data_IF_419734694555
#
_entry.id   IF_419734694555
#
_cell.length_a   1.000
_cell.length_b   1.000
_cell.length_c   1.000
_cell.angle_alpha   90.00
_cell.angle_beta   90.00
_cell.angle_gamma   90.00
#
_symmetry.space_group_name_H-M   'P 1'
#
loop_
_entity.id
_entity.type
_entity.pdbx_description
1 polymer ?
#
# COMPACT_ATOMS: atom_id res chain seq x y z
N UNK A 1 7.23 -0.41 15.21
CA UNK A 1 6.90 -0.96 15.15
C UNK A 1 5.61 -1.80 15.38
N UNK A 2 4.28 -2.71 15.07
CA UNK A 2 3.35 -3.17 15.25
C UNK A 2 3.33 -4.58 15.75
N UNK A 3 4.41 -4.86 16.48
CA UNK A 3 4.73 -6.03 16.64
C UNK A 3 4.73 -6.56 18.07
N UNK A 4 4.32 -7.17 18.72
CA UNK A 4 4.48 -7.77 20.34
C UNK A 4 5.47 -8.21 21.10
N UNK A 5 6.68 -6.95 21.41
CA UNK A 5 7.79 -7.37 21.89
C UNK A 5 7.42 -8.04 23.72
N UNK A 6 6.18 -7.94 24.37
CA UNK A 6 5.31 -8.43 25.09
C UNK A 6 3.99 -9.30 25.12
N UNK A 7 3.40 -9.77 25.73
CA UNK A 7 2.12 -10.51 25.11
C UNK A 7 1.15 -9.18 25.79
N UNK A 8 0.43 -8.92 25.04
CA UNK A 8 -0.35 -7.61 24.80
C UNK A 8 -1.67 -8.05 24.06
N UNK A 9 -3.01 -7.75 24.48
CA UNK A 9 -4.45 -8.05 23.45
C UNK A 9 -4.56 -9.07 23.77
N UNK A 10 -4.70 -10.17 24.62
CA UNK A 10 -4.75 -11.30 24.23
C UNK A 10 -3.91 -12.61 22.81
N UNK A 11 -2.79 -11.65 22.09
CA UNK A 11 -1.40 -11.97 21.64
C UNK A 11 -0.23 -12.32 22.43
N UNK A 12 0.45 -13.75 21.71
CA UNK A 12 1.68 -14.01 22.14
C UNK A 12 2.66 -13.00 22.12
N UNK A 13 3.89 -12.97 22.46
CA UNK A 13 4.98 -12.20 22.19
C UNK A 13 5.52 -12.77 20.67
N UNK A 14 6.54 -11.63 20.01
CA UNK A 14 7.50 -12.24 19.17
C UNK A 14 8.42 -13.02 18.96
N UNK A 15 8.32 -14.08 18.33
CA UNK A 15 9.19 -15.16 18.87
C UNK A 15 10.37 -15.10 18.09
N UNK A 16 10.97 -13.95 16.78
CA UNK A 16 11.79 -13.66 15.95
C UNK A 16 11.94 -14.58 15.48
N UNK A 17 11.17 -15.29 14.38
CA UNK A 17 11.45 -16.48 13.59
C UNK A 17 11.35 -16.39 12.12
N UNK A 18 11.85 -14.66 11.92
CA UNK A 18 12.17 -14.38 10.39
C UNK A 18 10.92 -14.43 9.34
N UNK A 19 10.04 -15.10 9.97
CA UNK A 19 8.62 -15.15 8.84
C UNK A 19 7.22 -13.99 8.27
N UNK A 20 8.06 -12.86 8.95
CA UNK A 20 7.43 -11.75 8.86
C UNK A 20 6.35 -11.28 7.70
N UNK A 21 7.42 -11.67 6.41
CA UNK A 21 6.39 -11.51 5.33
C UNK A 21 5.60 -12.52 4.70
N UNK A 22 5.85 -13.60 5.31
CA UNK A 22 4.77 -15.04 4.57
C UNK A 22 3.58 -14.63 5.56
N UNK A 23 3.45 -13.72 6.33
CA UNK A 23 2.66 -13.84 7.48
C UNK A 23 2.92 -14.29 9.35
N UNK A 24 2.20 -14.00 10.12
CA UNK A 24 3.38 -13.87 11.35
C UNK A 24 2.69 -15.42 12.12
N UNK A 25 3.00 -16.34 11.80
CA UNK A 25 2.70 -17.75 12.41
C UNK A 25 2.68 -17.80 14.11
N UNK A 26 3.22 -16.80 14.47
CA UNK A 26 2.41 -16.60 16.17
C UNK A 26 1.44 -15.66 16.81
N UNK A 27 0.81 -15.09 15.30
CA UNK A 27 -0.13 -14.01 15.98
C UNK A 27 0.37 -12.74 16.26
N UNK A 28 1.94 -12.47 16.63
CA UNK A 28 2.13 -11.41 17.37
C UNK A 28 2.95 -10.27 16.80
N UNK A 29 2.35 -10.66 14.94
CA UNK A 29 2.44 -9.20 14.42
C UNK A 29 1.18 -8.49 13.91
N UNK A 30 0.92 -7.15 14.20
CA UNK A 30 -0.39 -7.02 13.59
C UNK A 30 -0.88 -6.92 12.76
N UNK A 31 -2.31 -7.21 12.43
CA UNK A 31 -2.96 -6.95 11.01
C UNK A 31 -4.65 -7.16 11.84
N UNK A 32 -5.64 -6.23 10.98
CA UNK A 32 -6.86 -6.50 10.74
C UNK A 32 -7.57 -8.15 11.17
N UNK A 33 -6.83 -9.31 10.70
CA UNK A 33 -7.29 -10.23 10.83
C UNK A 33 -6.98 -10.97 11.91
N UNK A 34 -6.60 -10.51 12.98
CA UNK A 34 -6.33 -11.13 13.94
C UNK A 34 -6.50 -10.41 15.21
N UNK A 35 -6.80 -8.92 15.04
CA UNK A 35 -7.05 -8.03 15.80
C UNK A 35 -8.37 -7.64 15.73
N UNK A 36 -8.56 -6.53 14.51
CA UNK A 36 -9.89 -5.73 14.86
C UNK A 36 -11.51 -6.17 14.21
N UNK A 37 -10.63 -7.50 13.18
CA UNK A 37 -12.02 -8.31 13.14
C UNK A 37 -12.89 -9.52 14.03
N UNK A 38 -12.11 -10.14 14.47
CA UNK A 38 -12.25 -10.87 15.38
C UNK A 38 -13.23 -10.27 16.74
N UNK A 39 -12.72 -9.51 17.06
CA UNK A 39 -13.23 -7.86 18.37
C UNK A 39 -14.51 -7.50 17.61
N UNK A 40 -14.67 -7.20 16.17
CA UNK A 40 -15.82 -6.62 15.87
C UNK A 40 -17.07 -7.53 15.28
N UNK A 41 -16.63 -9.02 15.25
CA UNK A 41 -17.70 -9.63 15.05
C UNK A 41 -17.99 -10.27 16.36
N UNK A 42 -17.59 -10.41 17.17
CA UNK A 42 -17.88 -10.72 18.41
C UNK A 42 -18.78 -9.78 19.35
N UNK A 43 -18.74 -8.56 18.59
CA UNK A 43 -20.21 -7.40 18.97
C UNK A 43 -21.50 -7.80 18.73
N UNK A 44 -21.58 -8.61 17.49
CA UNK A 44 -22.45 -9.30 16.67
C UNK A 44 -23.05 -8.19 15.95
N UNK A 45 -22.27 -6.61 15.59
CA UNK A 45 -22.62 -5.57 14.56
C UNK A 45 -21.99 -5.67 13.39
N UNK A 46 -20.88 -6.51 13.54
CA UNK A 46 -19.81 -6.77 12.30
C UNK A 46 -19.81 -8.06 11.49
N UNK A 47 -19.75 -7.97 10.28
CA UNK A 47 -19.93 -9.37 9.16
C UNK A 47 -19.03 -9.54 8.52
N UNK A 48 -18.03 -10.52 8.32
CA UNK A 48 -17.22 -10.28 7.45
C UNK A 48 -17.56 -11.35 6.48
N UNK A 49 -17.91 -11.31 5.09
CA UNK A 49 -18.39 -11.57 3.95
C UNK A 49 -17.26 -12.16 2.94
N UNK A 50 -16.34 -12.94 2.91
CA UNK A 50 -15.12 -13.33 1.80
C UNK A 50 -15.81 -13.87 0.73
N UNK A 51 -14.64 -13.83 -0.37
CA UNK A 51 -15.17 -14.67 -1.57
C UNK A 51 -16.95 -13.99 -2.00
N UNK A 52 -16.44 -12.08 -1.89
CA UNK A 52 -17.83 -11.65 -2.08
C UNK A 52 -17.19 -10.22 -2.91
N UNK A 53 -17.29 -10.40 -4.59
CA UNK A 53 -16.47 -9.39 -5.77
C UNK A 53 -17.32 -8.33 -5.80
N UNK A 54 -17.17 -7.60 -5.22
CA UNK A 54 -18.10 -6.05 -5.48
C UNK A 54 -17.92 -5.70 -7.17
N UNK A 55 -19.19 -5.62 -7.73
CA UNK A 55 -18.83 -5.05 -8.89
C UNK A 55 -19.15 -4.05 -9.30
N UNK A 56 -20.22 -3.40 -8.49
CA UNK A 56 -20.62 -1.99 -8.48
C UNK A 56 -21.66 -1.26 -7.05
N UNK A 57 -21.08 0.09 -7.44
CA UNK A 57 -21.82 0.38 -6.34
C UNK A 57 -23.30 1.14 -7.14
N UNK A 58 -24.66 1.06 -6.48
CA UNK A 58 -25.60 2.13 -6.74
C UNK A 58 -25.88 3.11 -6.46
N UNK A 59 -26.77 4.06 -7.06
CA UNK A 59 -27.47 4.83 -6.56
C UNK A 59 -28.72 4.91 -7.00
N UNK A 60 -29.89 6.29 -6.20
CA UNK A 60 -30.64 6.81 -6.33
C UNK A 60 -30.36 7.80 -7.67
N UNK A 61 -31.93 8.19 -7.90
CA UNK A 61 -32.09 9.36 -9.11
C UNK A 61 -31.40 10.66 -8.53
N UNK A 62 -31.18 11.44 -7.10
CA UNK A 62 -30.65 12.27 -6.75
C UNK A 62 -28.79 12.10 -6.51
N UNK A 63 -28.51 10.89 -6.77
CA UNK A 63 -27.01 10.28 -6.75
C UNK A 63 -27.16 9.65 -5.41
N UNK A 64 -27.90 9.81 -4.55
CA UNK A 64 -27.41 9.11 -3.44
C UNK A 64 -27.34 7.97 -3.61
N UNK A 65 -25.95 7.09 -2.78
CA UNK A 65 -25.66 5.73 -2.66
C UNK A 65 -26.86 4.68 -2.03
N UNK A 66 -27.11 4.12 -2.35
CA UNK A 66 -28.02 2.62 -2.08
C UNK A 66 -28.15 1.76 -1.86
N UNK A 67 -26.30 0.85 -2.47
CA UNK A 67 -26.28 -0.17 -2.03
C UNK A 67 -24.89 -0.56 -2.74
N UNK A 68 -24.32 -2.20 -3.10
CA UNK A 68 -23.32 -2.31 -3.83
C UNK A 68 -24.00 -3.64 -4.63
N UNK A 69 -23.61 -4.05 -5.60
CA UNK A 69 -23.79 -5.36 -6.04
C UNK A 69 -22.77 -6.28 -6.43
N UNK A 70 -22.49 -7.46 -5.72
CA UNK A 70 -21.59 -8.41 -5.88
C UNK A 70 -21.88 -9.94 -6.41
N UNK A 71 -20.92 -10.27 -6.99
CA UNK A 71 -21.03 -11.73 -6.99
C UNK A 71 -20.24 -12.79 -5.59
N UNK A 72 -21.30 -13.37 -5.23
CA UNK A 72 -20.79 -14.44 -3.96
C UNK A 72 -19.67 -15.92 -4.51
N UNK A 73 -19.80 -16.39 -3.24
CA UNK A 73 -18.43 -17.63 -3.35
C UNK A 73 -19.08 -18.81 -4.44
N UNK A 74 -20.26 -18.26 -5.08
CA UNK A 74 -21.40 -19.14 -5.57
C UNK A 74 -21.41 -18.72 -7.63
N UNK A 75 -20.32 -17.66 -7.57
CA UNK A 75 -20.62 -16.72 -8.75
C UNK A 75 -22.16 -16.89 -8.79
N UNK A 76 -23.12 -16.16 -7.75
CA UNK A 76 -24.38 -15.44 -8.18
C UNK A 76 -24.31 -14.01 -7.74
N UNK A 77 -25.34 -13.22 -8.04
CA UNK A 77 -25.30 -12.06 -8.31
C UNK A 77 -25.74 -11.40 -6.79
N UNK A 78 -25.81 -10.80 -5.90
CA UNK A 78 -26.44 -10.46 -4.77
C UNK A 78 -26.22 -8.98 -4.91
N UNK A 79 -26.96 -8.51 -4.05
CA UNK A 79 -27.37 -7.36 -3.45
C UNK A 79 -27.77 -7.02 -2.28
N UNK A 80 -26.49 -5.92 -1.73
CA UNK A 80 -26.66 -5.88 -0.38
C UNK A 80 -26.97 -3.91 -0.50
N UNK A 81 -27.90 -3.77 0.55
CA UNK A 81 -28.28 -2.54 0.55
C UNK A 81 -27.71 -1.71 1.41
N UNK A 82 -27.27 -0.40 1.23
CA UNK A 82 -26.43 0.31 2.03
C UNK A 82 -26.90 1.63 2.77
N UNK A 83 -27.06 2.31 3.80
CA UNK A 83 -27.30 3.80 4.25
C UNK A 83 -26.08 4.34 3.78
N UNK A 84 -24.50 4.00 3.99
CA UNK A 84 -23.33 4.22 3.67
C UNK A 84 -22.70 3.30 2.57
N UNK A 85 -21.84 3.45 1.62
CA UNK A 85 -20.59 2.60 1.12
C UNK A 85 -19.56 3.03 1.81
N UNK A 86 -18.39 2.61 2.30
CA UNK A 86 -16.76 3.36 2.39
C UNK A 86 -16.30 1.92 1.36
N UNK A 87 -15.29 2.53 0.66
CA UNK A 87 -14.75 1.84 -0.51
C UNK A 87 -13.22 1.70 0.25
N UNK A 88 -12.63 0.57 0.49
CA UNK A 88 -11.44 0.09 0.58
C UNK A 88 -10.65 -0.86 -0.10
N UNK A 89 -10.63 -0.42 -1.26
CA UNK A 89 -9.89 -1.28 -2.14
C UNK A 89 -8.35 -1.74 -2.59
N UNK A 90 -7.69 -0.80 -1.71
CA UNK A 90 -6.17 -0.54 -1.93
C UNK A 90 -6.32 0.81 -3.09
N UNK A 91 -5.25 1.29 -3.76
CA UNK A 91 -4.87 2.26 -4.67
C UNK A 91 -5.11 1.52 -5.99
N UNK A 92 -5.40 0.52 -6.30
CA UNK A 92 -5.92 -0.39 -7.39
C UNK A 92 -7.63 -0.25 -7.98
N UNK A 93 -7.92 -1.59 -6.63
CA UNK A 93 -9.57 -1.72 -6.70
C UNK A 93 -10.48 -0.82 -6.57
N UNK A 94 -10.00 0.33 -5.62
CA UNK A 94 -10.78 1.19 -4.81
C UNK A 94 -10.96 2.11 -6.31
N UNK A 95 -10.39 2.75 -7.03
CA UNK A 95 -10.36 3.49 -8.22
C UNK A 95 -10.87 2.69 -8.79
N UNK A 96 -10.69 1.20 -9.64
CA UNK A 96 -11.27 0.50 -10.15
C UNK A 96 -12.77 0.12 -10.37
N UNK A 97 -13.04 0.31 -9.05
CA UNK A 97 -14.66 -0.08 -8.85
C UNK A 97 -15.48 1.46 -8.75
N UNK A 98 -14.59 2.58 -8.71
CA UNK A 98 -15.59 3.71 -8.66
C UNK A 98 -15.55 3.98 -10.22
N UNK A 99 -14.54 3.79 -11.28
CA UNK A 99 -14.98 4.13 -12.72
C UNK A 99 -15.86 2.52 -13.41
N UNK A 100 -15.84 1.44 -12.96
CA UNK A 100 -16.91 0.42 -13.35
C UNK A 100 -18.13 0.86 -12.58
N UNK A 101 -18.02 1.78 -11.96
CA UNK A 101 -19.61 1.86 -11.00
C UNK A 101 -20.69 3.10 -11.48
N UNK A 102 -20.18 3.74 -12.99
CA UNK A 102 -20.33 4.10 -13.74
C UNK A 102 -21.77 4.09 -14.67
N UNK A 103 -22.64 5.36 -14.82
CA UNK A 103 -24.17 5.48 -14.76
C UNK A 103 -24.71 6.51 -16.03
N UNK A 104 -25.60 6.96 -15.85
CA UNK A 104 -26.26 8.09 -16.94
C UNK A 104 -26.17 9.61 -16.40
N UNK A 105 -25.62 9.31 -14.72
CA UNK A 105 -25.44 10.44 -13.77
C UNK A 105 -23.78 10.78 -13.88
N UNK A 106 -23.11 9.38 -13.71
CA UNK A 106 -21.76 9.66 -13.89
C UNK A 106 -20.86 8.96 -14.76
N UNK A 107 -20.99 9.42 -15.85
CA UNK A 107 -20.55 8.43 -17.20
C UNK A 107 -19.35 7.96 -17.09
N UNK A 108 -18.66 8.89 -16.56
CA UNK A 108 -17.38 8.76 -16.19
C UNK A 108 -16.82 8.06 -14.99
N UNK A 109 -17.80 7.38 -14.39
CA UNK A 109 -17.12 6.77 -12.87
C UNK A 109 -17.85 7.19 -11.54
N UNK A 110 -17.96 6.57 -10.59
CA UNK A 110 -18.68 7.29 -10.02
C UNK A 110 -17.69 8.36 -8.73
N UNK A 111 -18.51 9.11 -8.40
CA UNK A 111 -17.34 10.31 -7.81
C UNK A 111 -15.89 10.82 -7.80
N UNK A 112 -16.10 10.68 -9.69
CA UNK A 112 -14.89 11.24 -10.56
C UNK A 112 -15.47 12.49 -11.32
N UNK A 113 -16.42 13.35 -10.87
CA UNK A 113 -16.72 14.68 -11.64
C UNK A 113 -15.52 15.52 -11.84
N UNK A 114 -14.57 15.35 -11.05
CA UNK A 114 -13.00 16.07 -11.05
C UNK A 114 -12.34 15.56 -12.14
N UNK A 115 -12.52 14.27 -12.84
CA UNK A 115 -11.64 13.47 -13.17
C UNK A 115 -10.45 12.92 -12.33
N UNK A 116 -10.46 13.13 -11.38
CA UNK A 116 -9.32 12.79 -10.40
C UNK A 116 -9.11 11.26 -10.08
N UNK A 117 -10.28 10.24 -10.02
CA UNK A 117 -10.31 8.98 -10.02
C UNK A 117 -9.10 8.40 -10.76
N UNK A 118 -8.28 7.73 -10.19
CA UNK A 118 -7.53 6.70 -10.50
C UNK A 118 -5.74 7.67 -10.54
N UNK A 119 -5.85 8.66 -10.74
CA UNK A 119 -4.75 9.23 -11.03
C UNK A 119 -3.75 9.52 -9.96
N UNK A 120 -2.39 9.79 -10.46
CA UNK A 120 -1.90 10.49 -9.29
C UNK A 120 -1.29 9.30 -8.33
N UNK A 121 -0.84 7.56 -9.35
CA UNK A 121 -0.50 6.83 -8.32
C UNK A 121 0.80 6.58 -8.25
N UNK A 122 0.88 6.69 -6.55
CA UNK A 122 2.20 6.25 -6.09
C UNK A 122 2.66 5.03 -5.43
N UNK A 123 3.44 4.50 -5.40
CA UNK A 123 4.82 3.34 -5.08
C UNK A 123 5.35 3.35 -3.92
N UNK A 124 6.02 4.91 -3.72
CA UNK A 124 7.47 4.98 -3.15
C UNK A 124 8.56 4.61 -4.09
N UNK A 125 9.24 5.76 -4.26
CA UNK A 125 10.60 5.53 -4.76
C UNK A 125 11.16 3.97 -4.24
N UNK A 126 11.90 3.15 -4.90
CA UNK A 126 12.10 2.38 -3.90
C UNK A 126 13.61 1.50 -4.43
N UNK A 127 14.79 1.04 -3.79
CA UNK A 127 15.84 0.66 -3.90
C UNK A 127 16.33 -0.75 -3.21
N UNK A 128 17.16 -1.73 -3.22
CA UNK A 128 17.75 -2.68 -2.27
C UNK A 128 19.19 -2.92 -2.22
N UNK A 129 19.90 -2.13 -1.03
CA UNK A 129 21.59 -2.58 -0.61
C UNK A 129 21.58 -3.79 0.07
N UNK A 130 22.23 -4.78 -0.57
CA UNK A 130 22.82 -6.11 -0.03
C UNK A 130 24.55 -5.61 0.20
N UNK A 131 24.82 -6.25 1.67
CA UNK A 131 26.36 -6.09 2.01
C UNK A 131 26.72 -7.73 2.26
N UNK A 132 27.86 -7.67 1.70
CA UNK A 132 28.54 -9.52 2.08
C UNK A 132 29.67 -9.10 2.89
N UNK A 133 29.96 -9.83 4.21
CA UNK A 133 30.90 -9.56 4.81
C UNK A 133 31.99 -11.19 4.84
N UNK A 134 33.03 -10.80 5.33
CA UNK A 134 34.03 -12.03 5.45
C UNK A 134 33.28 -13.11 6.32
N UNK A 135 32.65 -12.54 7.62
CA UNK A 135 32.15 -13.70 8.63
C UNK A 135 30.77 -13.52 8.40
N UNK A 136 30.44 -14.68 8.99
CA UNK A 136 28.79 -14.67 9.32
C UNK A 136 27.75 -13.88 9.97
N UNK A 137 26.76 -13.30 9.76
CA UNK A 137 26.02 -12.15 9.71
C UNK A 137 24.48 -12.95 10.46
N UNK A 138 23.99 -13.93 9.02
CA UNK A 138 22.89 -14.56 9.70
C UNK A 138 21.73 -13.73 9.46
N UNK A 139 21.79 -13.00 8.46
CA UNK A 139 20.18 -11.59 8.75
C UNK A 139 18.40 -11.80 8.41
N UNK A 140 18.48 -13.61 8.51
CA UNK A 140 17.35 -13.96 8.42
C UNK A 140 17.12 -14.35 9.82
N UNK A 141 17.46 -14.22 10.51
CA UNK A 141 17.50 -14.16 12.24
C UNK A 141 16.82 -13.17 12.73
N UNK A 142 16.00 -12.84 13.25
CA UNK A 142 15.47 -12.11 13.89
C UNK A 142 13.84 -11.29 13.37
N UNK A 143 13.57 -10.17 13.32
CA UNK A 143 12.68 -9.43 13.04
C UNK A 143 12.73 -8.90 11.26
N UNK A 144 12.54 -9.30 10.15
CA UNK A 144 12.64 -8.82 8.92
C UNK A 144 13.28 -7.22 8.68
N UNK A 145 12.40 -6.42 9.05
CA UNK A 145 12.66 -5.41 9.20
C UNK A 145 12.41 -4.51 10.59
N UNK A 146 14.30 -4.70 11.58
CA UNK A 146 14.24 -4.19 12.83
C UNK A 146 14.33 -3.08 12.99
N UNK A 147 15.54 -2.83 11.92
CA UNK A 147 16.05 -1.34 12.38
C UNK A 147 16.18 -0.18 11.27
N UNK A 148 16.09 1.30 11.30
CA UNK A 148 15.66 1.91 10.48
C UNK A 148 16.56 3.04 10.70
N UNK A 149 17.35 3.72 9.28
CA UNK A 149 18.08 5.42 9.16
C UNK A 149 17.29 6.14 8.72
N UNK A 150 17.39 7.17 9.64
CA UNK A 150 16.12 8.41 9.02
C UNK A 150 17.15 9.66 8.64
N UNK A 151 18.39 9.88 8.71
CA UNK A 151 19.46 11.05 8.75
C UNK A 151 18.82 11.43 7.45
N UNK A 152 18.66 10.68 6.33
CA UNK A 152 17.83 10.68 4.56
C UNK A 152 16.46 11.16 4.78
N UNK A 153 15.57 11.12 5.86
CA UNK A 153 14.32 11.76 5.81
C UNK A 153 14.02 12.62 5.60
N UNK A 154 14.65 13.67 6.11
CA UNK A 154 14.23 15.14 6.25
C UNK A 154 14.59 15.41 4.87
N UNK A 155 13.67 16.49 4.09
CA UNK A 155 13.34 17.64 3.04
C UNK A 155 14.69 18.00 2.66
N UNK A 156 16.01 17.80 1.98
CA UNK A 156 16.83 18.39 1.82
C UNK A 156 17.61 18.13 0.26
N UNK A 157 16.86 19.87 -0.19
CA UNK A 157 17.15 20.07 -2.13
C UNK A 157 18.61 20.18 -2.59
N UNK A 158 19.34 20.60 -1.52
CA UNK A 158 20.69 20.41 -2.10
C UNK A 158 21.70 19.24 -2.59
N UNK A 159 20.21 18.29 -2.63
CA UNK A 159 20.78 16.56 -2.38
C UNK A 159 20.83 16.36 -4.19
N UNK A 160 19.95 17.34 -4.77
CA UNK A 160 19.28 17.45 -6.13
C UNK A 160 17.87 16.81 -6.28
N UNK A 161 16.82 16.47 -5.32
CA UNK A 161 16.07 15.99 -5.46
C UNK A 161 15.50 16.75 -4.12
N UNK A 162 13.78 16.60 -4.65
CA UNK A 162 12.77 16.80 -3.31
C UNK A 162 12.04 15.69 -2.39
N UNK A 163 11.52 15.88 -1.40
CA UNK A 163 11.25 14.57 -0.57
C UNK A 163 12.43 14.16 0.21
N UNK A 164 12.47 12.74 0.81
CA UNK A 164 13.69 12.26 1.60
C UNK A 164 13.37 10.79 1.58
N UNK A 165 14.23 9.96 1.62
CA UNK A 165 14.18 8.47 2.04
C UNK A 165 14.91 7.68 3.29
N UNK A 166 13.89 7.09 3.76
CA UNK A 166 14.48 6.04 4.36
C UNK A 166 15.20 4.92 4.07
N UNK A 167 16.13 3.86 5.45
CA UNK A 167 17.09 2.56 5.20
C UNK A 167 16.41 2.10 5.83
N UNK A 168 16.04 1.39 5.53
CA UNK A 168 15.31 0.15 6.40
C UNK A 168 16.15 -0.92 6.28
N UNK A 169 16.60 -1.98 7.61
CA UNK A 169 17.31 -3.00 7.45
C UNK A 169 16.06 -4.00 6.68
N UNK A 170 16.91 -4.98 5.81
CA UNK A 170 15.93 -5.89 5.20
C UNK A 170 16.21 -7.18 5.20
N UNK A 171 15.64 -8.50 6.23
CA UNK A 171 16.01 -9.84 5.71
C UNK A 171 15.18 -10.55 4.80
N UNK A 172 15.32 -10.75 3.22
CA UNK A 172 14.77 -11.93 2.71
C UNK A 172 14.79 -13.40 3.18
N UNK A 173 13.98 -13.92 2.83
CA UNK A 173 14.28 -15.40 3.27
C UNK A 173 14.94 -16.00 1.99
N UNK A 174 15.18 -17.20 1.81
CA UNK A 174 16.50 -17.73 1.16
C UNK A 174 15.45 -17.62 -0.32
N UNK A 175 14.58 -18.25 -0.73
CA UNK A 175 13.62 -18.29 -1.78
C UNK A 175 13.13 -16.89 -2.24
N UNK A 176 13.11 -15.58 -1.44
CA UNK A 176 12.66 -14.41 -1.86
C UNK A 176 14.25 -13.65 -2.21
N UNK A 177 14.71 -14.34 -1.77
CA UNK A 177 16.40 -13.38 -2.13
C UNK A 177 16.94 -13.91 -3.22
N UNK A 178 16.68 -14.84 -3.69
CA UNK A 178 17.34 -15.66 -5.25
C UNK A 178 16.31 -14.97 -6.46
N UNK A 179 14.79 -14.72 -5.82
CA UNK A 179 13.83 -14.18 -7.08
C UNK A 179 14.36 -12.85 -6.74
N UNK A 180 14.62 -11.85 -6.14
CA UNK A 180 14.73 -10.12 -5.76
C UNK A 180 16.47 -9.99 -6.12
N UNK A 181 17.21 -10.84 -5.95
CA UNK A 181 18.67 -10.83 -5.92
C UNK A 181 18.74 -9.99 -7.32
N UNK A 182 18.20 -10.45 -8.32
CA UNK A 182 19.05 -10.51 -10.16
C UNK A 182 17.41 -10.76 -10.64
N UNK A 183 15.85 -10.45 -10.78
CA UNK A 183 15.00 -11.31 -11.50
C UNK A 183 15.52 -12.11 -12.72
N UNK A 184 15.71 -13.22 -13.04
CA UNK A 184 15.91 -13.86 -14.49
C UNK A 184 17.40 -14.09 -13.99
N UNK A 185 18.17 -13.72 -13.27
CA UNK A 185 19.62 -14.02 -13.45
C UNK A 185 19.78 -15.57 -13.43
N UNK A 186 20.96 -15.84 -13.75
CA UNK A 186 21.63 -17.86 -13.72
C UNK A 186 22.84 -17.36 -13.74
N UNK A 187 23.46 -18.90 -13.44
CA UNK A 187 25.45 -18.99 -13.72
C UNK A 187 25.77 -18.54 -12.62
N UNK A 188 27.35 -18.75 -12.49
CA UNK A 188 28.31 -18.76 -11.29
C UNK A 188 28.30 -17.24 -10.69
N UNK A 189 28.15 -16.43 -11.43
CA UNK A 189 28.22 -14.86 -10.60
C UNK A 189 26.78 -14.93 -9.73
N UNK A 190 25.58 -15.14 -9.95
CA UNK A 190 24.12 -15.72 -9.26
C UNK A 190 24.34 -16.52 -8.03
N UNK A 191 24.69 -17.97 -8.75
CA UNK A 191 25.80 -18.73 -7.35
C UNK A 191 26.25 -18.11 -6.28
N UNK A 192 27.30 -17.19 -6.74
CA UNK A 192 28.54 -17.16 -5.81
C UNK A 192 27.29 -16.25 -4.88
N UNK A 193 27.01 -15.20 -5.69
CA UNK A 193 26.39 -14.70 -4.52
C UNK A 193 25.39 -15.05 -3.74
N UNK A 194 24.68 -16.30 -4.09
CA UNK A 194 23.86 -17.29 -3.20
C UNK A 194 24.60 -18.00 -1.83
N UNK A 195 25.53 -18.50 -2.57
CA UNK A 195 26.69 -19.05 -1.46
C UNK A 195 26.61 -18.05 -0.03
N UNK A 196 26.93 -16.90 -0.85
CA UNK A 196 27.43 -15.72 0.25
C UNK A 196 25.93 -15.66 1.26
N UNK A 197 24.93 -16.06 0.84
CA UNK A 197 23.65 -15.75 1.87
C UNK A 197 23.78 -15.79 3.34
N UNK A 198 24.45 -16.54 4.29
CA UNK A 198 24.66 -16.60 5.59
C UNK A 198 25.93 -15.21 6.01
N UNK A 199 26.34 -14.54 4.89
CA UNK A 199 27.34 -13.69 5.40
C UNK A 199 26.68 -12.51 4.65
N UNK A 200 25.25 -12.51 4.49
CA UNK A 200 24.75 -10.70 3.56
C UNK A 200 23.59 -10.36 4.79
N UNK A 201 23.47 -8.65 4.76
CA UNK A 201 22.63 -8.21 5.02
C UNK A 201 22.12 -7.44 4.03
N UNK A 202 20.77 -7.04 4.43
CA UNK A 202 20.08 -6.04 3.21
C UNK A 202 19.26 -5.03 4.06
N UNK A 203 19.22 -4.13 3.18
CA UNK A 203 18.74 -2.77 3.37
C UNK A 203 17.42 -2.37 2.15
N UNK A 204 16.48 -2.02 2.29
CA UNK A 204 15.51 -1.31 1.50
C UNK A 204 15.58 0.21 2.01
N UNK A 205 15.61 0.37 0.58
CA UNK A 205 15.31 2.08 0.94
C UNK A 205 14.07 2.59 0.13
N UNK A 206 13.66 3.42 0.88
CA UNK A 206 12.37 3.44 0.67
C UNK A 206 12.24 5.58 0.82
N UNK A 207 11.27 5.73 0.04
CA UNK A 207 11.92 7.36 -0.47
C UNK A 207 9.95 7.73 -1.05
N UNK A 208 10.16 9.00 -1.08
CA UNK A 208 8.67 9.83 -1.69
C UNK A 208 8.79 8.99 -3.06
N UNK A 209 7.85 9.59 -3.88
CA UNK A 209 7.36 9.15 -5.39
C UNK A 209 6.56 10.31 -5.06
N UNK A 210 6.53 10.87 -6.34
CA UNK A 210 6.09 12.56 -6.61
C UNK A 210 4.68 11.84 -6.86
N UNK A 211 3.28 12.80 -6.73
CA UNK A 211 2.12 12.61 -7.26
C UNK A 211 2.62 12.97 -8.83
N UNK A 212 2.05 11.99 -9.89
CA UNK A 212 2.16 12.47 -11.12
C UNK A 212 0.88 12.22 -12.00
N UNK A 213 0.02 13.06 -12.40
CA UNK A 213 -1.09 13.06 -12.75
C UNK A 213 -1.34 12.01 -13.84
N UNK A 214 -0.11 11.85 -14.65
CA UNK A 214 -0.15 10.68 -15.63
C UNK A 214 -0.25 9.23 -15.53
N UNK A 215 0.44 8.93 -13.53
CA UNK A 215 0.35 7.62 -13.04
C UNK A 215 -0.64 7.42 -13.21
N UNK A 216 -1.58 6.73 -13.36
CA UNK A 216 -2.87 6.45 -13.18
C UNK A 216 -3.81 4.93 -12.98
N UNK A 217 -4.47 4.73 -12.59
CA UNK A 217 -5.16 3.33 -12.93
C UNK A 217 -6.21 3.68 -13.64
N UNK A 218 -6.56 3.35 -15.06
CA UNK A 218 -8.05 3.21 -15.59
C UNK A 218 -8.27 1.72 -15.91
N UNK A 219 -9.56 1.94 -16.42
CA UNK A 219 -10.21 0.50 -16.96
C UNK A 219 -9.45 0.29 -18.20
N UNK A 220 -9.03 -1.02 -18.21
CA UNK A 220 -8.56 -1.77 -19.65
C UNK A 220 -10.22 -2.11 -20.90
N UNK A 221 -9.56 -1.46 -21.61
CA UNK A 221 -10.47 -1.10 -23.12
C UNK A 221 -11.50 -2.85 -23.47
N UNK A 222 -10.27 -3.55 -23.16
CA UNK A 222 -10.55 -5.36 -24.08
C UNK A 222 -10.44 -6.12 -22.52
N UNK A 223 -9.63 -6.18 -22.15
CA UNK A 223 -9.49 -6.80 -21.06
C UNK A 223 -10.69 -6.72 -19.65
N UNK A 224 -11.18 -8.10 -19.61
CA UNK A 224 -12.11 -8.66 -18.34
C UNK A 224 -11.65 -9.55 -17.53
N UNK A 225 -12.07 -9.45 -16.42
CA UNK A 225 -11.76 -10.48 -15.23
C UNK A 225 -12.87 -11.65 -15.41
N UNK A 226 -12.58 -12.56 -14.42
CA UNK A 226 -13.59 -13.76 -14.63
C UNK A 226 -14.95 -13.69 -14.58
N UNK A 227 -15.55 -12.31 -14.21
CA UNK A 227 -16.96 -11.59 -13.95
C UNK A 227 -17.49 -10.88 -14.88
N UNK A 228 -16.35 -10.61 -16.25
CA UNK A 228 -16.76 -9.57 -16.85
C UNK A 228 -16.50 -8.75 -16.69
N UNK A 229 -15.63 -8.02 -15.63
CA UNK A 229 -15.31 -6.09 -15.62
C UNK A 229 -14.83 -6.02 -15.99
N UNK A 230 -14.30 -4.69 -16.94
CA UNK A 230 -12.86 -4.41 -17.40
C UNK A 230 -11.76 -4.58 -16.10
N UNK A 231 -10.43 -4.70 -16.23
CA UNK A 231 -9.92 -5.14 -15.12
C UNK A 231 -8.63 -3.58 -15.10
N UNK A 232 -8.44 -3.56 -14.09
CA UNK A 232 -7.36 -1.89 -13.80
C UNK A 232 -6.55 -2.62 -14.83
N UNK A 233 -5.91 -1.08 -15.38
CA UNK A 233 -4.71 -0.76 -16.18
C UNK A 233 -4.35 -0.11 -15.41
N UNK A 234 -2.66 -0.71 -15.01
CA UNK A 234 -1.52 0.01 -14.45
C UNK A 234 -1.13 1.09 -15.29
N UNK A 235 -0.62 2.28 -15.37
CA UNK A 235 -0.13 3.34 -15.93
C UNK A 235 1.37 4.16 -14.97
N UNK A 236 2.59 4.01 -15.12
CA UNK A 236 3.46 4.16 -13.65
C UNK A 236 4.81 4.57 -14.97
N UNK A 237 5.17 5.63 -14.68
CA UNK A 237 6.31 6.35 -15.20
C UNK A 237 7.17 6.81 -14.11
N UNK A 238 8.56 6.32 -14.00
CA UNK A 238 9.15 7.02 -12.43
C UNK A 238 9.69 8.91 -12.68
N UNK A 239 9.04 8.64 -11.84
CA UNK A 239 10.14 11.14 -11.84
C UNK A 239 11.18 11.09 -11.76
N UNK A 240 11.93 12.19 -13.13
CA UNK A 240 13.41 11.97 -12.39
C UNK A 240 13.95 12.46 -11.12
N UNK A 241 12.82 12.98 -10.47
CA UNK A 241 13.52 13.31 -8.96
C UNK A 241 13.26 11.63 -8.33
N UNK A 242 13.07 10.53 -8.37
CA UNK A 242 12.74 9.78 -8.01
C UNK A 242 14.09 9.05 -8.38
N UNK A 243 14.41 9.21 -9.31
CA UNK A 243 15.21 8.78 -9.92
C UNK A 243 16.94 8.77 -9.14
N UNK A 244 16.90 10.59 -9.03
CA UNK A 244 17.52 11.28 -8.33
C UNK A 244 17.89 10.87 -7.06
N UNK A 245 16.68 10.62 -6.17
CA UNK A 245 16.80 10.30 -4.77
C UNK A 245 16.75 8.37 -4.97
N UNK A 246 16.66 8.34 -5.74
CA UNK A 246 17.40 6.53 -5.70
C UNK A 246 18.77 6.15 -5.80
N UNK A 247 19.72 7.08 -6.62
CA UNK A 247 20.60 7.10 -6.98
C UNK A 247 21.50 7.68 -5.68
N UNK A 248 21.24 8.62 -4.83
CA UNK A 248 21.38 8.73 -4.04
C UNK A 248 21.75 8.31 -2.98
N UNK A 249 20.28 7.73 -2.68
CA UNK A 249 20.36 6.26 -1.59
C UNK A 249 20.96 4.84 -2.05
N UNK A 250 21.50 4.42 -2.79
CA UNK A 250 22.39 3.93 -3.51
C UNK A 250 23.75 4.14 -3.18
N UNK A 251 23.80 5.67 -3.42
CA UNK A 251 25.63 5.65 -2.68
C UNK A 251 25.76 5.75 -1.12
N UNK A 252 24.62 6.33 -0.10
CA UNK A 252 24.14 6.47 1.01
C UNK A 252 24.65 5.18 1.48
N UNK A 253 23.80 4.00 1.59
CA UNK A 253 23.41 2.53 1.66
C UNK A 253 24.58 1.50 1.37
N UNK A 254 25.55 2.08 -0.13
CA UNK A 254 26.82 1.52 0.00
C UNK A 254 27.82 1.79 1.07
N UNK A 255 27.75 3.30 1.25
CA UNK A 255 29.00 3.87 2.45
C UNK A 255 28.75 2.77 3.63
N UNK A 256 27.46 3.12 3.96
CA UNK A 256 27.22 2.54 5.55
C UNK A 256 27.30 1.03 5.29
N UNK A 257 27.59 0.25 4.58
CA UNK A 257 27.88 -1.21 4.42
C UNK A 257 29.30 -1.20 4.32
N UNK A 258 29.71 -0.50 3.25
CA UNK A 258 31.70 -0.47 3.76
C UNK A 258 31.74 0.04 4.86
N UNK A 259 31.18 1.08 5.54
CA UNK A 259 32.17 1.45 7.12
C UNK A 259 31.53 0.39 7.48
N UNK A 260 31.08 -0.34 7.85
CA UNK A 260 30.51 -1.76 8.86
C UNK A 260 31.11 -2.98 8.14
N UNK A 261 32.08 -2.92 7.29
CA UNK A 261 32.81 -3.79 6.66
C UNK A 261 32.43 -4.95 5.68
N UNK A 262 31.59 -4.66 4.94
CA UNK A 262 31.01 -4.79 3.75
C UNK A 262 32.09 -5.40 2.49
N UNK A 263 32.52 -6.33 2.02
CA UNK A 263 33.37 -6.88 1.23
C UNK A 263 33.13 -6.76 0.06
N UNK A 264 31.86 -6.45 -0.31
CA UNK A 264 30.81 -6.84 -1.47
C UNK A 264 29.63 -5.41 -1.32
N UNK A 265 29.33 -4.71 -2.11
CA UNK A 265 27.92 -4.21 -2.06
C UNK A 265 27.46 -4.19 -3.62
N UNK A 266 26.14 -4.79 -3.54
CA UNK A 266 25.10 -5.34 -4.37
C UNK A 266 24.17 -4.27 -4.47
N UNK A 267 23.98 -3.29 -5.21
CA UNK A 267 22.95 -2.76 -5.83
C UNK A 267 21.89 -3.02 -6.51
N UNK A 268 20.30 -3.68 -5.84
CA UNK A 268 19.49 -4.50 -6.67
C UNK A 268 18.91 -3.64 -7.62
N UNK A 269 18.12 -4.18 -8.70
CA UNK A 269 16.72 -2.95 -10.02
C UNK A 269 16.14 -2.93 -8.86
N UNK A 270 15.30 -1.86 -8.72
CA UNK A 270 14.23 -1.43 -8.06
C UNK A 270 13.25 -2.38 -8.57
N UNK A 271 12.34 -3.05 -7.71
CA UNK A 271 11.11 -3.47 -7.85
C UNK A 271 9.99 -2.39 -7.52
N UNK A 272 9.02 -3.05 -7.89
CA UNK A 272 7.58 -1.98 -7.11
C UNK A 272 7.35 -2.51 -5.70
N UNK A 273 7.37 -1.12 -5.09
CA UNK A 273 6.90 -1.26 -3.97
C UNK A 273 5.08 -1.89 -3.98
N UNK A 274 4.94 -2.52 -2.60
CA UNK A 274 4.04 -2.73 -2.24
C UNK A 274 2.58 -1.67 -1.85
N UNK A 275 2.93 -0.77 -1.61
CA UNK A 275 2.56 0.81 -0.91
C UNK A 275 1.95 1.33 -2.10
N UNK A 276 1.28 0.78 -2.52
CA UNK A 276 -0.05 1.38 -3.39
C UNK A 276 -0.42 2.58 -2.86
N UNK A 277 -0.76 3.78 -3.79
CA UNK A 277 -0.93 5.38 -2.79
C UNK A 277 -1.81 6.61 -3.74
N UNK A 278 -2.57 7.23 -3.36
CA UNK A 278 -3.02 8.45 -4.45
C UNK A 278 -3.68 8.62 -5.20
N UNK A 279 -4.22 7.73 -6.09
CA UNK A 279 -5.41 7.45 -6.94
C UNK A 279 -6.95 7.51 -6.33
N UNK A 280 -7.22 8.05 -5.52
CA UNK A 280 -8.31 8.77 -4.53
C UNK A 280 -7.89 9.43 -3.59
N UNK A 281 -7.24 10.52 -3.73
CA UNK A 281 -6.26 11.61 -2.93
C UNK A 281 -7.31 12.61 -2.66
N UNK A 282 -7.22 12.85 -1.21
CA UNK A 282 -8.19 13.87 -0.54
C UNK A 282 -7.24 15.39 -1.88
N UNK A 283 -8.75 16.45 -1.05
CA UNK A 283 -8.29 17.74 -1.57
C UNK A 283 -9.03 18.58 -0.44
N UNK A 284 -8.48 19.78 -0.90
CA UNK A 284 -9.39 20.87 -0.31
C UNK A 284 -10.73 21.44 -1.12
N UNK A 285 -10.35 21.57 -2.06
CA UNK A 285 -11.33 21.88 -3.69
C UNK A 285 -11.75 20.14 -4.39
N UNK A 286 -13.12 20.37 -4.78
CA UNK A 286 -13.81 19.69 -5.50
C UNK A 286 -13.02 19.12 -6.70
N UNK A 287 -13.07 19.98 -7.21
CA UNK A 287 -11.84 20.09 -8.34
C UNK A 287 -10.41 19.08 -8.81
N UNK A 288 -9.77 19.47 -7.12
CA UNK A 288 -7.86 18.88 -7.27
C UNK A 288 -8.21 17.63 -7.21
N UNK A 289 -9.33 16.66 -6.29
CA UNK A 289 -9.27 15.50 -6.13
C UNK A 289 -10.49 14.70 -5.91
N UNK A 290 -10.43 13.82 -5.11
CA UNK A 290 -11.59 13.09 -5.54
C UNK A 290 -12.73 13.21 -4.03
N UNK A 291 -11.55 12.78 -2.81
CA UNK A 291 -13.16 12.90 -1.54
C UNK A 291 -12.17 13.95 -0.65
N UNK A 292 -12.73 14.36 0.42
CA UNK A 292 -12.61 15.97 1.44
C UNK A 292 -11.45 15.23 2.86
N UNK A 293 -11.44 16.03 3.35
CA UNK A 293 -10.16 15.41 5.01
C UNK A 293 -11.21 14.62 5.45
N UNK A 294 -12.28 14.16 5.20
CA UNK A 294 -12.56 12.96 5.96
C UNK A 294 -12.82 11.66 5.44
N UNK A 295 -12.31 11.60 3.69
CA UNK A 295 -12.20 10.67 3.26
C UNK A 295 -13.73 10.19 2.59
N UNK A 296 -14.73 11.54 2.93
CA UNK A 296 -15.60 11.44 2.09
C UNK A 296 -15.81 12.05 0.77
N UNK A 297 -16.57 11.50 -0.45
CA UNK A 297 -16.24 11.99 -1.85
C UNK A 297 -17.01 13.23 -1.56
N UNK A 298 -16.82 14.26 -2.70
CA UNK A 298 -16.77 15.71 -2.70
C UNK A 298 -18.58 15.43 -3.58
N UNK A 299 -18.79 14.40 -4.22
CA UNK A 299 -20.02 14.36 -5.06
C UNK A 299 -21.44 14.07 -4.42
N UNK A 300 -20.40 12.67 -3.70
CA UNK A 300 -21.56 11.75 -3.34
C UNK A 300 -21.67 11.50 -1.57
N UNK A 301 -22.49 12.48 -0.85
CA UNK A 301 -22.14 13.03 0.72
C UNK A 301 -22.31 11.24 1.61
N UNK A 302 -22.79 10.37 0.92
CA UNK A 302 -22.71 8.91 1.92
C UNK A 302 -21.46 7.90 1.17
N UNK A 303 -20.68 8.57 0.65
CA UNK A 303 -19.74 7.54 -0.20
C UNK A 303 -18.50 7.83 0.39
N UNK A 304 -17.82 6.65 0.77
CA UNK A 304 -16.08 7.09 1.38
C UNK A 304 -15.47 6.28 0.69
N UNK A 305 -13.49 6.78 0.88
CA UNK A 305 -13.03 6.21 0.56
C UNK A 305 -11.97 5.53 1.80
N UNK A 306 -11.53 4.51 2.60
CA UNK A 306 -10.67 4.68 3.65
C UNK A 306 -9.30 3.45 3.15
N UNK A 307 -8.47 3.96 2.29
CA UNK A 307 -7.12 2.92 1.79
C UNK A 307 -6.28 3.76 1.42
N UNK A 308 -5.27 3.63 1.06
CA UNK A 308 -3.89 4.31 0.84
C UNK A 308 -4.53 4.94 -0.01
N UNK A 309 -5.48 5.05 -1.15
CA UNK A 309 -5.81 5.74 -2.12
C UNK A 309 -6.01 7.37 -1.66
N UNK A 310 -6.11 7.42 -0.65
CA UNK A 310 -6.45 8.99 -0.02
C UNK A 310 -5.26 9.86 -0.30
N UNK A 311 -4.15 9.09 -0.31
CA UNK A 311 -2.80 10.05 0.07
C UNK A 311 -2.31 11.32 -0.83
N UNK A 312 -2.15 12.19 -0.54
CA UNK A 312 -1.53 13.50 -1.26
C UNK A 312 -0.04 13.08 -1.45
N UNK A 313 0.66 12.50 -0.77
CA UNK A 313 1.87 12.22 -1.18
C UNK A 313 2.42 11.11 -0.18
N UNK A 314 3.32 10.22 -0.82
CA UNK A 314 3.85 9.30 -0.30
C UNK A 314 4.47 9.39 0.74
N UNK A 315 5.65 10.19 1.04
CA UNK A 315 6.30 10.45 2.19
C UNK A 315 7.78 9.78 2.43
N UNK A 316 8.25 9.55 3.00
CA UNK A 316 9.70 8.35 3.24
C UNK A 316 9.52 7.21 4.18
N UNK A 317 7.92 6.98 4.39
CA UNK A 317 7.46 5.90 5.78
C UNK A 317 6.69 5.04 5.12
N UNK A 318 6.61 4.16 5.70
CA UNK A 318 5.28 3.00 5.24
C UNK A 318 4.23 3.25 5.89
N UNK A 319 3.23 3.33 4.58
CA UNK A 319 1.73 4.40 4.63
C UNK A 319 0.56 3.55 5.61
N UNK A 320 0.64 2.22 6.46
CA UNK A 320 -0.22 1.55 7.06
C UNK A 320 -0.66 1.98 8.56
N UNK A 321 -0.36 2.90 8.95
CA UNK A 321 -0.50 3.76 10.57
C UNK A 321 -1.41 4.80 9.82
N UNK A 322 -0.86 5.54 8.90
CA UNK A 322 -1.58 6.54 8.40
C UNK A 322 -2.89 6.01 7.87
N UNK A 323 -2.60 5.06 7.31
CA UNK A 323 -4.48 4.64 6.19
C UNK A 323 -5.12 4.60 7.63
N UNK A 324 -4.25 3.59 8.74
CA UNK A 324 -5.71 3.21 9.97
C UNK A 324 -6.33 4.46 10.67
N UNK A 325 -4.87 5.57 10.84
CA UNK A 325 -5.13 6.60 11.40
C UNK A 325 -6.47 7.32 10.87
N UNK A 326 -6.64 7.80 9.56
CA UNK A 326 -7.18 7.78 8.54
C UNK A 326 -8.87 7.62 8.82
N UNK A 327 -8.78 6.12 8.61
CA UNK A 327 -9.80 5.27 8.82
C UNK A 327 -10.67 5.27 10.13
N UNK A 328 -9.86 5.55 11.14
CA UNK A 328 -11.11 5.88 12.71
C UNK A 328 -11.26 7.25 12.75
N UNK A 329 -10.45 8.41 12.14
CA UNK A 329 -11.06 9.35 12.02
C UNK A 329 -12.31 9.72 11.55
N UNK A 330 -12.26 8.94 10.10
CA UNK A 330 -13.54 8.56 9.42
C UNK A 330 -14.70 8.41 10.03
N UNK A 331 -14.51 7.11 10.75
CA UNK A 331 -15.47 6.28 11.18
C UNK A 331 -16.31 7.12 12.35
N UNK A 332 -15.32 8.03 13.42
CA UNK A 332 -16.02 9.25 13.83
C UNK A 332 -16.80 10.07 13.40
N UNK A 333 -16.55 10.80 12.11
CA UNK A 333 -17.02 11.51 11.70
C UNK A 333 -17.63 10.65 10.89
N UNK A 334 -18.29 10.03 10.39
CA UNK A 334 -18.99 8.88 10.29
C UNK A 334 -20.33 8.68 10.93
N UNK A 335 -19.95 8.27 12.27
CA UNK A 335 -20.68 8.08 13.48
C UNK A 335 -21.70 9.59 14.14
N UNK A 336 -20.75 10.42 13.85
CA UNK A 336 -21.29 12.26 14.18
C UNK A 336 -22.24 12.40 13.45
N UNK A 337 -22.06 12.47 12.09
CA UNK A 337 -22.81 12.63 10.80
C UNK A 337 -24.16 11.91 10.88
N UNK A 338 -24.11 10.92 10.84
CA UNK A 338 -25.37 9.97 11.01
C UNK A 338 -26.52 10.20 12.18
N UNK A 339 -25.44 10.64 13.29
CA UNK A 339 -26.86 11.22 14.84
C UNK A 339 -26.91 11.96 14.41
N UNK A 340 -26.49 13.14 13.62
CA UNK A 340 -26.91 14.31 13.16
C UNK A 340 -27.97 14.07 12.07
N UNK A 341 -28.13 12.79 11.12
CA UNK A 341 -29.29 12.51 10.37
C UNK A 341 -28.73 13.38 8.77
N UNK A 342 -27.03 13.80 9.14
CA UNK A 342 -26.60 14.80 7.87
C UNK A 342 -26.27 14.33 6.81
N UNK A 343 -26.35 12.90 6.86
CA UNK A 343 -26.13 11.61 5.90
C UNK A 343 -26.49 10.33 5.69
#
# INVERSE_FOLDING_TARGET
MAINSQPRDGRGSCQQIGFCFQGCKSGAKWSTLVSEIPKGEATGNLEVRPDSHVMKIEHDASGKVTGVVYMDADNKMQRQKARIVAVAGNSIESPRLLLNSASNMFPDGLANSSGQVGRNYMRHMTGTMYGIFERPVHMYRGTTMAGIIRDEAPHNPKRGFNGGYEMETLSLGLPFMAAFLNPGAWGRTFTASMDAYSRMAGMWLIGEDMPQETNRITLDPTAKDKHGMPVASVHYDDHPNDVAMRNHAYQQSAAIYQAVGATVTLPTPPYPSTHNMGTNRMSEKPRDGVINKFGQTHDIKNLFVSDGSQFTSGAACNPTLTIVSLAIRQADHIATRMQQRDI
#
